data_IF_648548751716
#
_entry.id   IF_648548751716
#
_cell.length_a   1.000
_cell.length_b   1.000
_cell.length_c   1.000
_cell.angle_alpha   90.00
_cell.angle_beta   90.00
_cell.angle_gamma   90.00
#
_symmetry.space_group_name_H-M   'P 1'
#
loop_
_entity.id
_entity.type
_entity.pdbx_description
1 polymer ?
#
# COMPACT_ATOMS: atom_id res chain seq x y z
N UNK A 1 -8.62 10.12 -15.90
CA UNK A 1 -6.94 10.08 -16.05
C UNK A 1 -6.72 8.91 -16.45
N UNK A 2 -6.64 7.70 -16.66
CA UNK A 2 -6.05 6.44 -17.77
C UNK A 2 -7.08 6.75 -18.78
N UNK A 3 -8.08 6.66 -19.21
CA UNK A 3 -8.93 6.70 -20.41
C UNK A 3 -8.72 7.64 -20.80
N UNK A 4 -8.31 9.07 -20.40
CA UNK A 4 -8.15 10.23 -21.03
C UNK A 4 -6.63 10.34 -21.87
N UNK A 5 -5.66 9.56 -21.23
CA UNK A 5 -4.66 8.97 -21.38
C UNK A 5 -4.11 8.26 -23.11
N UNK A 6 -5.48 7.49 -22.63
CA UNK A 6 -5.39 6.03 -23.70
C UNK A 6 -6.08 6.67 -24.94
N UNK A 7 -7.26 7.79 -24.52
CA UNK A 7 -7.40 8.37 -26.13
C UNK A 7 -6.62 9.46 -26.45
N UNK A 8 -6.24 10.26 -25.72
CA UNK A 8 -4.85 10.80 -25.76
C UNK A 8 -3.81 10.47 -26.73
N UNK A 9 -3.48 9.49 -26.32
CA UNK A 9 -2.37 8.40 -27.14
C UNK A 9 -2.54 7.99 -28.39
N UNK A 10 -4.05 8.17 -28.58
CA UNK A 10 -4.60 8.08 -30.05
C UNK A 10 -4.87 6.23 -30.77
N UNK A 11 -4.49 5.79 -28.99
CA UNK A 11 -5.13 4.14 -28.90
C UNK A 11 -6.93 4.55 -28.42
N UNK A 12 -7.66 4.03 -29.44
CA UNK A 12 -9.08 3.31 -29.25
C UNK A 12 -9.47 2.17 -28.19
N UNK A 13 -10.47 2.21 -27.63
CA UNK A 13 -10.61 0.97 -26.93
C UNK A 13 -10.54 -0.42 -27.53
N UNK A 14 -10.46 -0.49 -28.86
CA UNK A 14 -10.34 -1.38 -29.52
C UNK A 14 -8.41 -1.98 -29.57
N UNK A 15 -8.05 -0.93 -29.78
CA UNK A 15 -6.56 -1.07 -29.48
C UNK A 15 -6.08 -1.24 -27.86
N UNK A 16 -6.73 -0.40 -26.87
CA UNK A 16 -6.52 -1.64 -25.52
C UNK A 16 -7.02 -3.69 -25.51
N UNK A 17 -8.12 -3.83 -26.05
CA UNK A 17 -8.74 -4.72 -26.10
C UNK A 17 -7.94 -5.84 -27.07
N UNK A 18 -7.15 -4.76 -27.95
CA UNK A 18 -6.25 -5.96 -28.58
C UNK A 18 -5.08 -5.97 -27.65
N UNK A 19 -4.62 -5.30 -27.07
CA UNK A 19 -3.36 -5.40 -25.83
C UNK A 19 -3.68 -6.38 -24.95
N UNK A 20 -5.29 -6.43 -24.37
CA UNK A 20 -5.39 -7.19 -23.13
C UNK A 20 -5.14 -8.35 -23.18
N UNK A 21 -4.66 -9.22 -24.58
CA UNK A 21 -3.93 -10.59 -24.15
C UNK A 21 -2.28 -10.01 -23.61
N UNK A 22 -2.10 -8.79 -24.14
CA UNK A 22 0.13 -9.09 -23.76
C UNK A 22 -0.24 -8.47 -22.20
N UNK A 23 -1.42 -7.68 -22.04
CA UNK A 23 -1.46 -7.37 -20.27
C UNK A 23 -1.53 -8.41 -19.58
N UNK A 24 -2.41 -9.63 -20.14
CA UNK A 24 -2.94 -10.46 -19.52
C UNK A 24 -1.73 -12.17 -19.11
N UNK A 25 -0.92 -11.81 -20.42
CA UNK A 25 -0.37 -12.98 -20.75
C UNK A 25 1.61 -12.51 -19.87
N UNK A 26 1.46 -11.53 -18.98
CA UNK A 26 2.34 -11.16 -17.97
C UNK A 26 2.20 -12.62 -16.74
N UNK A 27 3.08 -13.05 -16.53
CA UNK A 27 3.10 -13.95 -15.13
C UNK A 27 2.76 -14.04 -14.43
N UNK A 28 2.45 -12.70 -13.80
CA UNK A 28 1.93 -11.91 -12.19
C UNK A 28 1.10 -11.80 -12.45
N UNK A 29 0.03 -12.37 -13.74
CA UNK A 29 -1.67 -12.80 -14.05
C UNK A 29 -1.94 -13.90 -13.96
N UNK A 30 -0.89 -15.18 -13.89
CA UNK A 30 -1.49 -16.77 -14.12
C UNK A 30 -1.95 -16.92 -13.09
N UNK A 31 -2.98 -16.01 -11.81
CA UNK A 31 -3.38 -16.80 -10.87
C UNK A 31 -4.85 -17.14 -11.33
N UNK A 32 -5.42 -17.72 -10.72
CA UNK A 32 -7.22 -18.19 -10.97
C UNK A 32 -8.02 -17.53 -9.91
N UNK A 33 -9.00 -17.24 -10.07
CA UNK A 33 -9.90 -16.07 -9.33
C UNK A 33 -9.85 -16.20 -7.78
N UNK A 34 -10.12 -17.75 -7.42
CA UNK A 34 -9.97 -18.24 -5.87
C UNK A 34 -8.57 -17.93 -5.59
N UNK A 35 -7.33 -18.01 -6.34
CA UNK A 35 -5.77 -17.73 -5.80
C UNK A 35 -5.58 -16.25 -5.39
N UNK A 36 -6.06 -15.53 -6.27
CA UNK A 36 -6.16 -13.64 -6.30
C UNK A 36 -6.98 -13.86 -5.12
N UNK A 37 -8.20 -14.02 -4.90
CA UNK A 37 -8.96 -13.89 -3.67
C UNK A 37 -8.76 -14.29 -2.32
N UNK A 38 -7.59 -15.40 -2.19
CA UNK A 38 -7.29 -16.32 -1.02
C UNK A 38 -5.52 -15.29 -1.04
N UNK A 39 -5.03 -14.84 -2.01
CA UNK A 39 -4.16 -13.65 -1.86
C UNK A 39 -4.08 -12.43 -0.67
N UNK A 40 -5.51 -12.12 -0.89
CA UNK A 40 -5.79 -10.94 -0.09
C UNK A 40 -5.70 -11.38 1.59
N UNK A 41 -6.19 -12.21 1.39
CA UNK A 41 -6.27 -12.44 3.13
C UNK A 41 -5.15 -13.18 3.76
N UNK A 42 -4.05 -13.94 2.80
CA UNK A 42 -2.94 -14.25 2.66
C UNK A 42 -1.91 -13.14 3.33
N UNK A 43 -1.98 -12.02 2.30
CA UNK A 43 -1.02 -10.73 2.66
C UNK A 43 -1.32 -10.22 3.65
N UNK A 44 -2.85 -10.54 4.76
CA UNK A 44 -2.68 -9.71 6.14
C UNK A 44 -2.06 -11.05 7.02
N UNK A 45 -2.14 -12.46 6.44
CA UNK A 45 -1.26 -13.69 7.24
C UNK A 45 -0.06 -13.27 7.48
N UNK A 46 0.23 -13.12 6.45
CA UNK A 46 1.69 -12.81 6.19
C UNK A 46 2.29 -11.95 7.08
N UNK A 47 1.41 -10.73 7.04
CA UNK A 47 1.91 -9.53 7.86
C UNK A 47 1.94 -9.95 9.13
N UNK A 48 0.77 -10.07 9.28
CA UNK A 48 0.20 -10.40 11.18
C UNK A 48 0.45 -11.77 11.60
N UNK A 49 0.51 -12.61 10.97
CA UNK A 49 0.48 -14.07 11.72
C UNK A 49 -0.97 -14.28 11.68
N UNK A 50 -1.05 -15.69 11.77
CA UNK A 50 -2.69 -16.16 12.28
C UNK A 50 -3.11 -15.81 12.89
N UNK A 51 -2.78 -14.80 14.31
CA UNK A 51 -3.44 -14.33 14.88
C UNK A 51 -4.66 -13.21 14.60
N UNK A 52 -4.75 -12.60 13.17
CA UNK A 52 -5.21 -12.07 12.69
C UNK A 52 -6.82 -12.84 12.31
N UNK A 53 -7.06 -14.27 12.32
CA UNK A 53 -8.17 -14.82 11.98
C UNK A 53 -9.08 -14.55 13.53
N UNK A 54 -8.45 -14.05 15.12
CA UNK A 54 -8.85 -13.63 15.94
C UNK A 54 -9.82 -11.96 15.77
N UNK A 55 -8.69 -11.59 14.79
CA UNK A 55 -9.69 -9.98 14.92
C UNK A 55 -11.33 -10.25 14.04
N UNK A 56 -11.12 -11.71 12.77
CA UNK A 56 -12.33 -11.99 12.33
C UNK A 56 -13.61 -12.81 12.99
N UNK A 57 -12.96 -13.66 14.15
CA UNK A 57 -14.00 -13.98 14.79
C UNK A 57 -14.70 -12.83 16.22
N UNK A 58 -13.39 -11.69 16.29
CA UNK A 58 -14.45 -10.63 17.19
C UNK A 58 -15.27 -10.34 16.52
N UNK A 59 -15.22 -9.76 15.27
CA UNK A 59 -16.14 -9.10 14.28
C UNK A 59 -17.60 -10.00 14.08
N UNK A 60 -17.15 -11.83 13.87
CA UNK A 60 -18.33 -12.23 14.25
C UNK A 60 -19.04 -12.55 15.33
N UNK A 61 -18.74 -12.38 16.51
CA UNK A 61 -18.61 -12.35 18.07
C UNK A 61 -19.89 -11.04 18.13
N UNK A 62 -19.10 -9.74 17.41
CA UNK A 62 -19.67 -8.69 17.41
C UNK A 62 -21.11 -8.12 16.70
N UNK A 63 -21.20 -9.07 15.77
CA UNK A 63 -22.34 -9.47 14.75
C UNK A 63 -23.56 -9.94 15.63
N UNK A 64 -23.14 -10.53 16.27
CA UNK A 64 -24.03 -12.10 16.86
C UNK A 64 -24.65 -11.58 17.58
N UNK A 65 -23.61 -10.81 18.53
CA UNK A 65 -24.20 -9.86 20.19
C UNK A 65 -25.51 -8.74 19.88
N UNK A 66 -25.34 -8.46 18.79
CA UNK A 66 -26.37 -7.30 18.18
C UNK A 66 -27.90 -7.64 18.03
N UNK A 67 -28.09 -9.24 18.30
CA UNK A 67 -29.11 -9.96 17.77
C UNK A 67 -29.90 -9.92 19.72
N UNK A 68 -29.25 -9.83 20.93
CA UNK A 68 -29.29 -10.00 21.69
C UNK A 68 -28.33 -8.83 23.15
N UNK A 69 -29.62 -8.12 23.50
CA UNK A 69 -29.32 -6.85 24.28
C UNK A 69 -28.58 -6.93 25.41
N UNK A 70 -29.01 -8.25 26.05
CA UNK A 70 -27.83 -8.38 27.26
C UNK A 70 -26.78 -9.25 27.34
N UNK A 71 -26.64 -9.95 26.16
CA UNK A 71 -25.54 -10.63 25.99
C UNK A 71 -24.52 -9.57 25.29
N UNK A 72 -25.34 -8.20 24.46
CA UNK A 72 -24.15 -7.36 23.63
C UNK A 72 -23.41 -6.28 24.76
N UNK A 73 -24.23 -6.30 26.16
CA UNK A 73 -23.99 -5.26 27.16
C UNK A 73 -22.40 -6.41 27.91
N UNK A 74 -22.65 -7.35 27.88
CA UNK A 74 -21.76 -8.02 28.78
C UNK A 74 -20.37 -8.58 27.40
N UNK A 75 -20.62 -8.68 26.56
CA UNK A 75 -19.70 -9.07 25.40
C UNK A 75 -18.90 -7.50 24.63
N UNK A 76 -19.94 -6.70 25.07
CA UNK A 76 -18.77 -5.13 24.57
C UNK A 76 -17.43 -4.94 25.31
N UNK A 77 -17.52 -4.97 26.40
CA UNK A 77 -16.62 -4.53 27.33
C UNK A 77 -15.31 -5.78 26.84
N UNK A 78 -15.61 -7.04 26.95
CA UNK A 78 -14.48 -8.01 26.84
C UNK A 78 -13.82 -8.23 25.18
N UNK A 79 -14.82 -7.53 23.90
CA UNK A 79 -14.66 -7.62 23.07
C UNK A 79 -13.41 -6.79 22.69
N UNK A 80 -13.78 -5.23 23.62
CA UNK A 80 -13.24 -3.95 23.44
C UNK A 80 -11.90 -4.79 24.08
N UNK A 81 -11.65 -5.02 24.92
CA UNK A 81 -10.05 -5.52 25.73
C UNK A 81 -9.61 -6.59 24.61
N UNK A 82 -10.47 -7.37 24.32
CA UNK A 82 -9.36 -8.22 22.95
C UNK A 82 -8.80 -7.77 22.18
N UNK A 83 -9.69 -6.97 21.41
CA UNK A 83 -9.71 -5.70 20.70
C UNK A 83 -8.62 -4.89 20.57
N UNK A 84 -8.00 -4.33 21.91
CA UNK A 84 -7.39 -3.48 21.72
C UNK A 84 -6.02 -4.14 22.04
N UNK A 85 -6.17 -5.30 22.48
CA UNK A 85 -5.02 -6.32 22.58
C UNK A 85 -4.25 -6.67 21.32
N UNK A 86 -5.36 -7.34 20.34
CA UNK A 86 -5.20 -7.30 18.99
C UNK A 86 -4.15 -6.20 18.63
N UNK A 87 -4.93 -4.86 18.31
CA UNK A 87 -4.47 -3.64 17.79
C UNK A 87 -3.37 -3.13 18.86
N UNK A 88 -2.36 -3.56 19.87
CA UNK A 88 -1.35 -2.80 20.24
C UNK A 88 -0.80 -4.19 19.46
N UNK A 89 -0.56 -5.50 19.71
CA UNK A 89 0.31 -6.37 18.40
C UNK A 89 0.26 -5.98 17.08
N UNK A 90 -0.60 -5.43 16.78
CA UNK A 90 -0.93 -4.93 15.14
C UNK A 90 0.12 -3.95 14.62
N UNK A 91 -0.58 -3.00 15.82
CA UNK A 91 0.35 -1.34 15.80
C UNK A 91 1.95 -1.61 15.66
N UNK A 92 2.40 -2.83 16.79
CA UNK A 92 3.75 -3.00 17.24
C UNK A 92 4.64 -3.51 15.78
N UNK A 93 3.63 -4.64 15.10
CA UNK A 93 3.92 -4.79 13.99
C UNK A 93 4.16 -4.41 12.94
N UNK A 94 3.19 -3.27 13.14
CA UNK A 94 3.20 -2.47 11.54
C UNK A 94 4.24 -0.98 11.76
N UNK A 95 5.22 -1.12 13.01
CA UNK A 95 5.77 0.61 13.02
C UNK A 95 6.96 0.29 12.08
N UNK A 96 6.95 -0.72 10.80
CA UNK A 96 8.04 0.27 9.93
C UNK A 96 7.21 0.30 8.62
N UNK A 97 6.05 0.09 8.69
CA UNK A 97 5.07 0.12 7.14
C UNK A 97 3.44 0.89 7.12
N UNK A 98 3.82 1.87 6.67
CA UNK A 98 2.11 3.02 7.23
C UNK A 98 1.05 2.18 6.84
N UNK A 99 1.11 1.76 5.11
CA UNK A 99 0.28 0.67 5.01
C UNK A 99 -0.22 -0.18 5.73
N UNK A 100 0.09 -1.11 6.45
CA UNK A 100 0.07 -2.07 7.48
C UNK A 100 -0.76 -1.27 9.14
N UNK A 101 -0.30 -0.04 9.14
CA UNK A 101 -0.87 0.55 10.38
C UNK A 101 -2.49 1.23 10.20
N UNK A 102 -2.59 1.16 8.54
CA UNK A 102 -3.76 1.31 8.27
C UNK A 102 -5.01 0.22 8.35
N UNK A 103 -4.56 -1.21 7.96
CA UNK A 103 -4.89 -2.75 8.15
C UNK A 103 -5.32 -2.77 9.77
N UNK A 104 -4.41 -2.57 10.59
CA UNK A 104 -4.29 -2.60 11.79
C UNK A 104 -5.68 -2.06 12.43
N UNK A 105 -5.75 -0.97 12.21
CA UNK A 105 -6.72 0.09 12.22
C UNK A 105 -8.17 -0.52 11.69
N UNK A 106 -8.14 -0.82 10.70
CA UNK A 106 -8.97 -0.99 9.91
C UNK A 106 -9.88 -2.40 10.59
N UNK A 107 -9.09 -3.54 10.94
CA UNK A 107 -9.24 -4.54 12.23
C UNK A 107 -10.00 -4.16 13.34
N UNK A 108 -9.16 -3.03 13.96
CA UNK A 108 -9.54 -2.62 15.30
C UNK A 108 -11.31 -1.83 15.20
N UNK A 109 -11.13 -1.25 14.22
CA UNK A 109 -12.36 -0.94 13.68
C UNK A 109 -13.76 -1.35 13.37
N UNK A 110 -13.69 -2.67 12.83
CA UNK A 110 -14.45 -3.59 12.07
C UNK A 110 -15.60 -4.01 13.30
N UNK A 111 -15.06 -4.89 15.03
CA UNK A 111 -15.99 -5.25 15.45
C UNK A 111 -16.80 -4.18 16.39
N UNK A 112 -15.96 -3.27 16.39
CA UNK A 112 -16.42 -1.76 17.63
C UNK A 112 -17.51 -1.24 16.23
N UNK A 113 -17.65 -1.01 15.19
CA UNK A 113 -19.00 -0.36 14.31
C UNK A 113 -20.40 -1.48 14.61
N UNK A 114 -20.15 -2.60 15.13
CA UNK A 114 -21.28 -3.67 15.27
C UNK A 114 -21.73 -3.39 16.33
N UNK A 115 -20.71 -2.90 17.54
CA UNK A 115 -21.23 -2.74 18.79
C UNK A 115 -21.55 -0.96 19.07
N UNK A 116 -21.37 -0.72 18.19
CA UNK A 116 -21.90 1.01 18.14
C UNK A 116 -23.43 1.10 18.29
N UNK A 117 -23.59 1.81 18.96
CA UNK A 117 -25.33 2.45 19.01
C UNK A 117 -25.91 3.19 18.02
N UNK A 118 -25.46 3.88 17.52
CA UNK A 118 -25.36 4.69 16.59
C UNK A 118 -24.57 3.77 15.29
N UNK A 119 -25.31 3.72 13.66
CA UNK A 119 -24.09 3.24 12.96
C UNK A 119 -24.43 3.84 11.66
N UNK A 120 -23.62 4.81 11.20
CA UNK A 120 -23.30 5.38 9.90
C UNK A 120 -22.88 4.17 8.96
N UNK A 121 -24.07 3.43 8.66
CA UNK A 121 -24.23 2.49 7.07
C UNK A 121 -23.60 3.41 5.94
N UNK A 122 -23.56 4.34 6.17
CA UNK A 122 -23.22 5.35 4.40
C UNK A 122 -21.76 5.25 4.21
N UNK A 123 -21.45 5.72 5.45
CA UNK A 123 -19.46 5.87 5.79
C UNK A 123 -19.17 4.32 5.77
N UNK A 124 -20.19 3.43 6.52
CA UNK A 124 -19.24 1.85 6.52
C UNK A 124 -19.50 1.30 5.14
N UNK A 125 -20.57 1.61 4.40
CA UNK A 125 -20.48 0.87 2.96
C UNK A 125 -19.46 1.16 1.97
N UNK A 126 -19.47 3.26 1.92
CA UNK A 126 -19.04 3.44 1.14
C UNK A 126 -17.12 4.17 1.18
N UNK A 127 -16.84 3.96 1.81
CA UNK A 127 -15.31 4.14 3.05
C UNK A 127 -15.03 3.13 3.46
N UNK A 128 -15.31 2.09 4.52
CA UNK A 128 -15.18 1.00 5.17
C UNK A 128 -14.55 -0.21 3.92
N UNK A 129 -15.92 -0.31 3.58
CA UNK A 129 -16.10 -1.31 2.18
C UNK A 129 -15.50 -1.65 1.76
N UNK A 130 -15.85 -0.25 0.83
CA UNK A 130 -15.84 -0.10 -0.15
C UNK A 130 -14.19 0.60 -0.17
N UNK A 131 -12.87 0.84 0.99
CA UNK A 131 -11.54 0.46 0.98
C UNK A 131 -11.41 -1.33 1.04
N UNK A 132 -12.21 -1.61 1.52
CA UNK A 132 -11.63 -3.49 1.37
C UNK A 132 -11.63 -3.93 0.12
N UNK A 133 -13.00 -3.70 -0.59
CA UNK A 133 -13.24 -3.58 -1.90
C UNK A 133 -12.16 -3.33 -2.98
N UNK A 134 -11.56 -1.94 -2.83
CA UNK A 134 -10.44 -1.54 -3.13
C UNK A 134 -8.85 -2.39 -3.32
N UNK A 135 -8.84 -2.60 -2.34
CA UNK A 135 -8.02 -3.36 -1.64
C UNK A 135 -7.97 -4.84 -2.17
N UNK A 136 -9.19 -5.49 -2.07
CA UNK A 136 -9.09 -6.67 -2.98
C UNK A 136 -9.13 -6.95 -4.40
N UNK A 137 -9.54 -5.76 -5.20
CA UNK A 137 -9.17 -5.98 -6.30
C UNK A 137 -7.70 -5.50 -7.01
N UNK A 138 -6.97 -4.99 -6.12
CA UNK A 138 -5.26 -5.15 -6.29
C UNK A 138 -4.87 -6.34 -6.11
N UNK A 139 -5.65 -7.76 -5.46
CA UNK A 139 -4.80 -9.02 -5.05
C UNK A 139 -5.67 -9.48 -6.61
N UNK A 140 -6.22 -9.11 -7.69
CA UNK A 140 -6.44 -9.13 -8.80
C UNK A 140 -5.33 -8.63 -9.72
N UNK A 141 -4.75 -7.66 -9.33
CA UNK A 141 -3.74 -6.97 -10.55
C UNK A 141 -2.48 -7.50 -10.81
N UNK A 142 -1.72 -7.95 -9.74
CA UNK A 142 -0.61 -8.15 -9.28
C UNK A 142 -0.49 -9.26 -8.21
N UNK A 143 1.23 -9.64 -7.65
CA UNK A 143 1.71 -10.46 -6.50
C UNK A 143 2.06 -8.90 -5.93
N UNK A 144 0.68 -8.68 -5.40
CA UNK A 144 1.13 -7.37 -4.28
C UNK A 144 1.31 -8.21 -3.40
N UNK A 145 2.07 -7.75 -2.26
CA UNK A 145 1.92 -8.27 -0.37
C UNK A 145 0.97 -7.05 -0.14
N UNK A 146 0.75 -7.04 1.21
CA UNK A 146 -0.07 -6.52 1.94
C UNK A 146 0.61 -4.78 1.91
N UNK A 147 1.78 -4.57 0.97
CA UNK A 147 2.04 -2.79 0.54
C UNK A 147 0.81 -2.56 -0.74
N UNK A 148 0.44 -2.80 -1.61
CA UNK A 148 -0.37 -2.69 -2.97
C UNK A 148 -2.11 -2.47 -1.95
N UNK A 149 -1.80 -3.47 -1.15
CA UNK A 149 -3.42 -4.06 -0.69
C UNK A 149 -3.73 -2.96 0.59
N UNK A 150 -2.82 -2.17 0.61
CA UNK A 150 -3.14 -1.26 2.60
C UNK A 150 -3.39 0.01 1.65
N UNK A 151 -3.81 0.33 0.35
CA UNK A 151 -3.67 1.40 -0.57
C UNK A 151 -5.49 1.56 0.29
N UNK A 152 -6.34 0.45 -0.05
CA UNK A 152 -7.78 0.44 0.28
C UNK A 152 -7.88 0.25 1.70
N UNK A 153 -6.95 -0.31 2.32
CA UNK A 153 -7.06 0.16 3.61
C UNK A 153 -7.23 0.93 4.31
N UNK A 154 -6.48 1.93 3.73
CA UNK A 154 -6.05 3.94 3.95
C UNK A 154 -7.62 4.13 3.91
N UNK A 155 -8.49 4.29 2.93
CA UNK A 155 -9.56 4.35 3.14
C UNK A 155 -10.43 3.87 3.60
N UNK A 156 -10.23 2.47 4.31
CA UNK A 156 -11.02 1.99 5.28
C UNK A 156 -10.83 2.57 6.59
N UNK A 157 -9.66 2.89 6.96
CA UNK A 157 -8.66 3.71 8.29
C UNK A 157 -9.43 5.00 8.33
N UNK A 158 -9.87 5.85 7.37
CA UNK A 158 -10.27 7.11 6.84
C UNK A 158 -11.95 7.26 7.50
N UNK A 159 -12.67 6.08 6.89
CA UNK A 159 -13.86 5.92 7.40
C UNK A 159 -13.86 5.65 8.72
N UNK A 160 -12.91 4.80 9.28
CA UNK A 160 -13.17 3.78 10.53
C UNK A 160 -12.97 5.00 11.58
N UNK A 161 -12.18 6.30 11.49
CA UNK A 161 -12.00 7.37 11.92
C UNK A 161 -13.32 8.25 12.63
N UNK A 162 -13.92 8.20 11.27
CA UNK A 162 -15.44 9.04 11.47
C UNK A 162 -16.45 7.59 12.14
N UNK A 163 -16.31 6.50 11.87
CA UNK A 163 -16.87 5.16 12.46
C UNK A 163 -16.96 5.09 14.34
N UNK A 164 -15.54 5.28 14.64
CA UNK A 164 -15.41 5.13 16.09
C UNK A 164 -16.04 6.30 16.35
N UNK A 165 -16.16 7.30 16.24
CA UNK A 165 -16.94 8.64 16.72
C UNK A 165 -18.24 8.45 17.21
N UNK A 166 -19.16 7.69 16.67
CA UNK A 166 -20.18 6.92 15.99
C UNK A 166 -20.35 5.98 18.01
N UNK A 167 -19.40 5.16 17.71
CA UNK A 167 -18.98 4.12 19.22
C UNK A 167 -18.93 4.93 20.37
N UNK A 168 -17.76 5.75 20.28
CA UNK A 168 -16.68 6.64 21.36
C UNK A 168 -17.89 7.54 22.11
N UNK A 169 -19.00 7.64 21.41
CA UNK A 169 -19.63 8.97 21.97
C UNK A 169 -21.38 8.26 22.89
N UNK A 170 -21.59 7.31 22.20
CA UNK A 170 -22.85 6.52 22.64
C UNK A 170 -24.02 7.02 22.57
N UNK A 171 -24.09 8.21 21.90
CA UNK A 171 -25.16 9.16 22.43
C UNK A 171 -26.31 8.28 21.10
N UNK A 172 -27.56 7.75 21.81
CA UNK A 172 -28.90 7.42 20.86
C UNK A 172 -29.55 8.94 20.53
N UNK A 173 -29.88 8.62 19.36
CA UNK A 173 -30.60 9.77 18.80
C UNK A 173 -31.87 9.89 19.56
N UNK A 174 -32.26 9.12 20.38
CA UNK A 174 -33.57 8.74 21.28
C UNK A 174 -33.39 10.25 22.02
N UNK A 175 -31.75 10.40 22.93
CA UNK A 175 -31.34 10.99 23.91
C UNK A 175 -31.33 12.90 23.84
N UNK A 176 -31.10 12.83 22.47
CA UNK A 176 -30.85 14.49 21.77
C UNK A 176 -32.47 14.96 21.64
N UNK A 177 -33.46 13.73 21.02
CA UNK A 177 -34.89 14.52 20.90
C UNK A 177 -35.24 14.57 22.41
N UNK A 178 -34.68 14.52 23.33
CA UNK A 178 -35.62 14.32 25.12
C UNK A 178 -34.21 15.56 25.50
N UNK A 179 -33.54 15.90 25.31
CA UNK A 179 -32.88 17.11 25.85
C UNK A 179 -33.34 18.27 25.09
N UNK A 180 -34.17 18.58 23.79
CA UNK A 180 -34.44 19.71 23.26
C UNK A 180 -36.12 19.90 23.70
N UNK A 181 -36.24 18.57 23.69
CA UNK A 181 -37.87 18.74 24.16
C UNK A 181 -37.80 19.22 25.84
N UNK A 182 -36.80 18.93 26.66
CA UNK A 182 -36.63 18.78 27.76
C UNK A 182 -36.96 20.71 28.66
N UNK A 183 -36.47 21.82 27.69
CA UNK A 183 -36.36 23.06 28.04
C UNK A 183 -37.62 23.90 28.01
N UNK A 184 -38.88 22.97 27.50
CA UNK A 184 -39.88 23.72 28.10
C UNK A 184 -41.06 23.09 29.09
N UNK A 185 -41.46 23.56 30.14
CA UNK A 185 -42.22 23.37 31.07
C UNK A 185 -41.69 22.78 32.74
N UNK A 186 -40.65 23.77 33.26
CA UNK A 186 -40.58 23.65 34.98
C UNK A 186 -41.73 24.79 34.96
N UNK A 187 -43.30 23.46 35.34
CA UNK A 187 -44.19 24.03 36.46
C UNK A 187 -45.40 23.15 36.32
N UNK A 188 -45.42 22.56 37.53
CA UNK A 188 -46.59 21.40 37.73
C UNK A 188 -46.30 20.34 37.23
N UNK A 189 -46.57 19.28 37.83
CA UNK A 189 -46.97 18.30 38.38
C UNK A 189 -46.25 16.91 39.11
N UNK A 190 -46.36 17.54 40.40
CA UNK A 190 -46.30 16.64 41.72
C UNK A 190 -47.49 15.58 41.56
N UNK A 191 -47.84 14.55 41.98
CA UNK A 191 -48.64 13.08 41.25
C UNK A 191 -48.53 12.54 40.21
N UNK A 192 -48.23 11.55 39.96
CA UNK A 192 -48.90 10.73 39.65
C UNK A 192 -47.93 9.41 39.65
N UNK A 193 -47.66 8.33 40.85
CA UNK A 193 -47.38 6.52 40.74
C UNK A 193 -47.80 6.21 39.47
N UNK A 194 -46.94 6.19 38.64
CA UNK A 194 -47.07 5.13 37.77
C UNK A 194 -45.91 4.49 37.19
N UNK A 195 -45.00 3.11 37.38
CA UNK A 195 -44.27 2.70 37.98
C UNK A 195 -44.23 2.02 36.11
N UNK A 196 -44.02 2.72 35.36
CA UNK A 196 -42.70 2.83 33.81
C UNK A 196 -41.50 1.82 34.07
N UNK A 197 -41.77 0.71 34.05
CA UNK A 197 -40.29 0.26 34.26
C UNK A 197 -39.21 0.82 32.95
N UNK A 198 -38.81 1.59 33.33
CA UNK A 198 -37.38 2.41 32.14
C UNK A 198 -36.40 1.58 32.42
N UNK A 199 -36.47 1.00 31.31
CA UNK A 199 -34.92 0.42 30.83
C UNK A 199 -34.02 1.34 31.51
N UNK A 200 -33.34 0.69 32.31
CA UNK A 200 -32.18 1.56 32.76
C UNK A 200 -31.07 1.79 31.50
N UNK A 201 -31.01 2.54 31.38
CA UNK A 201 -30.09 3.35 30.20
C UNK A 201 -28.53 2.84 31.06
N UNK A 202 -28.09 2.02 31.34
CA UNK A 202 -26.86 1.70 32.10
C UNK A 202 -25.82 1.63 31.56
N UNK A 203 -25.17 2.06 30.74
CA UNK A 203 -23.13 2.02 30.65
C UNK A 203 -22.84 2.10 32.01
N UNK A 204 -22.08 0.96 32.29
CA UNK A 204 -21.60 1.68 33.75
C UNK A 204 -21.10 2.37 34.16
N UNK A 205 -21.45 3.45 35.13
CA UNK A 205 -20.77 4.69 35.35
C UNK A 205 -19.27 4.96 35.12
N UNK A 206 -18.56 5.58 34.36
CA UNK A 206 -17.11 5.47 33.72
C UNK A 206 -16.97 4.89 32.59
N UNK A 207 -17.83 3.73 32.34
CA UNK A 207 -17.18 2.94 30.69
C UNK A 207 -17.42 3.96 29.58
N UNK A 208 -18.18 5.00 29.36
CA UNK A 208 -18.35 5.87 28.31
C UNK A 208 -16.92 6.61 28.13
N UNK A 209 -16.19 7.05 29.40
CA UNK A 209 -15.26 8.19 29.41
C UNK A 209 -13.83 7.10 28.47
N UNK A 210 -14.18 5.81 29.44
CA UNK A 210 -12.93 5.00 28.88
C UNK A 210 -13.18 4.48 27.49
N UNK A 211 -14.33 4.49 26.77
CA UNK A 211 -14.11 4.10 25.48
C UNK A 211 -14.09 4.96 24.50
N UNK A 212 -13.89 6.47 25.22
CA UNK A 212 -13.47 7.38 24.41
C UNK A 212 -11.89 7.95 24.31
N UNK A 213 -11.40 7.43 25.41
CA UNK A 213 -10.33 7.41 25.43
C UNK A 213 -9.53 6.37 24.57
N UNK A 214 -9.71 5.18 24.63
CA UNK A 214 -8.97 3.98 23.86
C UNK A 214 -9.61 4.65 22.31
N UNK A 215 -10.69 4.97 22.06
CA UNK A 215 -10.96 5.49 20.66
C UNK A 215 -9.52 6.58 19.67
N UNK A 216 -9.37 7.44 21.08
CA UNK A 216 -8.70 8.71 21.10
C UNK A 216 -7.33 7.99 20.72
N UNK A 217 -6.98 7.51 21.50
CA UNK A 217 -5.85 6.43 21.86
C UNK A 217 -5.52 5.97 20.46
N UNK A 218 -6.04 5.54 19.82
CA UNK A 218 -6.21 4.44 18.65
C UNK A 218 -5.96 5.12 17.76
N UNK A 219 -6.59 6.18 17.63
CA UNK A 219 -6.52 7.43 16.19
C UNK A 219 -5.14 7.77 16.24
N UNK A 220 -4.56 8.26 17.84
CA UNK A 220 -3.03 8.75 18.08
C UNK A 220 -2.40 8.07 17.47
N UNK A 221 -2.35 6.74 18.05
CA UNK A 221 -1.62 6.09 17.70
C UNK A 221 -1.14 5.87 15.70
N UNK A 222 -2.36 5.53 15.52
CA UNK A 222 -2.50 5.96 13.91
C UNK A 222 -1.38 6.77 13.50
N UNK A 223 -1.83 8.02 13.41
CA UNK A 223 -1.41 9.47 13.32
C UNK A 223 -0.11 9.42 13.38
N UNK A 224 0.28 9.55 15.05
CA UNK A 224 1.86 8.95 15.29
C UNK A 224 2.75 8.34 14.64
N UNK A 225 2.29 6.65 14.60
CA UNK A 225 3.01 5.84 13.80
C UNK A 225 3.23 6.05 11.97
N UNK A 226 1.66 6.54 11.33
CA UNK A 226 1.94 7.20 10.38
C UNK A 226 2.87 8.13 9.71
N UNK A 227 2.84 9.67 10.48
CA UNK A 227 3.70 10.69 10.70
C UNK A 227 5.39 9.96 11.31
N UNK A 228 5.71 9.67 11.56
CA UNK A 228 7.03 9.43 12.18
C UNK A 228 7.42 8.47 11.08
N UNK A 229 6.72 7.36 10.84
CA UNK A 229 7.28 6.56 9.52
C UNK A 229 7.74 7.58 8.07
N UNK A 230 6.54 8.51 7.59
CA UNK A 230 6.53 9.48 6.54
C UNK A 230 7.92 10.54 6.75
N UNK A 231 7.93 10.78 7.99
CA UNK A 231 9.35 12.20 8.34
C UNK A 231 10.50 11.28 8.66
N UNK A 232 10.71 9.79 9.14
CA UNK A 232 12.20 9.38 9.38
C UNK A 232 12.47 8.39 8.45
N UNK A 233 11.74 7.75 7.85
CA UNK A 233 12.06 7.05 6.78
C UNK A 233 12.05 7.30 5.05
N UNK A 234 13.55 7.32 4.40
CA UNK A 234 13.43 7.43 2.97
C UNK A 234 13.13 6.15 2.57
N UNK A 235 12.68 6.12 1.16
CA UNK A 235 12.19 5.03 0.68
C UNK A 235 14.08 4.43 -0.15
N UNK A 236 14.22 3.29 0.57
CA UNK A 236 15.54 2.95 -0.22
C UNK A 236 16.65 4.03 -0.44
N UNK A 237 17.01 4.71 0.70
CA UNK A 237 17.94 5.11 0.95
C UNK A 237 18.18 5.05 3.08
N UNK A 238 19.33 6.09 2.95
CA UNK A 238 19.71 5.98 4.20
C UNK A 238 18.41 6.93 5.28
N UNK A 239 18.30 6.89 6.53
CA UNK A 239 17.44 7.25 7.33
C UNK A 239 18.01 8.75 7.28
N UNK A 240 17.20 9.57 7.45
CA UNK A 240 17.30 11.00 6.86
C UNK A 240 18.51 12.37 7.87
N UNK A 241 18.57 11.59 9.22
CA UNK A 241 19.87 11.93 9.63
C UNK A 241 21.23 11.43 8.98
N UNK A 242 21.35 10.68 8.18
CA UNK A 242 22.74 9.88 7.05
C UNK A 242 22.82 10.94 6.22
N UNK A 243 21.75 11.39 5.46
CA UNK A 243 21.71 12.03 4.25
C UNK A 243 22.88 13.59 4.48
N UNK A 244 23.60 13.43 3.30
CA UNK A 244 24.57 14.99 3.34
C UNK A 244 25.29 15.32 2.25
N UNK A 245 24.48 14.34 1.01
CA UNK A 245 25.15 14.92 -0.32
C UNK A 245 23.88 15.17 -1.08
N UNK A 246 24.32 16.44 -1.74
CA UNK A 246 22.89 16.94 -2.63
C UNK A 246 23.44 16.60 -3.95
N UNK A 247 22.41 15.94 -4.74
CA UNK A 247 22.21 15.92 -6.44
C UNK A 247 22.61 16.91 -7.04
N UNK A 248 23.04 17.07 -8.15
CA UNK A 248 23.29 18.43 -8.78
C UNK A 248 22.79 18.39 -9.92
N UNK A 249 22.97 17.43 -10.45
CA UNK A 249 22.50 17.24 -12.18
C UNK A 249 21.55 15.81 -12.44
N UNK A 250 21.05 15.81 -13.31
CA UNK A 250 19.94 14.69 -14.34
C UNK A 250 18.73 14.71 -13.09
N UNK A 251 17.52 13.57 -13.28
CA UNK A 251 16.62 14.15 -13.09
C UNK A 251 16.72 13.52 -11.44
N UNK A 252 17.30 13.33 -10.79
CA UNK A 252 17.41 13.64 -9.50
C UNK A 252 18.19 14.99 -8.70
N UNK A 253 18.28 15.89 -9.69
CA UNK A 253 18.92 16.97 -9.24
C UNK A 253 17.90 17.48 -8.17
N UNK A 254 18.26 18.12 -6.80
CA UNK A 254 17.51 18.47 -5.62
C UNK A 254 17.47 17.73 -4.94
N UNK A 255 17.15 16.10 -4.82
CA UNK A 255 17.41 15.55 -3.38
C UNK A 255 18.99 15.46 -2.96
N UNK A 256 18.80 14.79 -1.69
CA UNK A 256 19.63 14.63 -0.59
C UNK A 256 19.79 13.22 -0.51
N UNK A 257 20.68 12.73 -0.42
CA UNK A 257 21.21 11.58 -0.16
C UNK A 257 22.73 11.48 0.38
N UNK A 258 22.96 9.78 0.37
CA UNK A 258 24.30 9.79 0.72
C UNK A 258 25.49 9.74 0.10
N UNK A 259 26.62 10.11 0.42
CA UNK A 259 28.10 10.18 -0.88
C UNK A 259 28.27 9.49 -1.51
N UNK A 260 27.81 8.13 -1.05
CA UNK A 260 27.78 6.36 -1.70
C UNK A 260 26.97 6.49 -3.17
N UNK A 261 25.18 6.96 -2.47
CA UNK A 261 24.47 6.81 -3.12
C UNK A 261 24.70 7.73 -4.63
N UNK A 262 25.29 8.87 -4.12
CA UNK A 262 25.19 10.10 -5.12
C UNK A 262 26.51 9.85 -6.16
N UNK A 263 27.50 8.91 -5.66
CA UNK A 263 28.92 8.30 -6.68
C UNK A 263 27.81 7.48 -7.60
N UNK A 264 27.34 6.49 -6.98
CA UNK A 264 26.23 5.45 -7.76
C UNK A 264 25.50 5.88 -8.79
N UNK A 265 24.94 7.36 -8.18
CA UNK A 265 23.73 8.02 -9.36
C UNK A 265 24.48 8.60 -10.35
N UNK A 266 25.48 9.30 -10.29
CA UNK A 266 26.67 10.07 -11.13
C UNK A 266 27.47 9.34 -11.88
N UNK A 267 27.97 8.26 -11.10
CA UNK A 267 28.39 7.22 -12.18
C UNK A 267 27.71 6.46 -13.15
N UNK A 268 26.26 5.64 -12.82
CA UNK A 268 25.71 5.81 -13.89
C UNK A 268 24.73 7.03 -15.24
N UNK A 269 24.58 7.84 -14.50
CA UNK A 269 24.31 9.22 -15.03
C UNK A 269 25.38 10.05 -16.64
N UNK A 270 27.07 9.51 -15.60
CA UNK A 270 28.01 9.95 -17.07
C UNK A 270 28.20 8.84 -17.92
N UNK A 271 27.41 7.47 -17.31
CA UNK A 271 27.81 6.24 -18.10
C UNK A 271 26.50 6.41 -19.67
N UNK A 272 25.40 6.64 -19.08
CA UNK A 272 24.23 6.77 -19.80
C UNK A 272 24.40 8.18 -21.01
N UNK A 273 24.96 9.42 -20.40
CA UNK A 273 25.38 10.73 -21.46
C UNK A 273 26.29 9.97 -22.42
N UNK A 274 27.61 9.34 -21.98
CA UNK A 274 28.56 8.84 -22.53
C UNK A 274 28.04 7.90 -24.03
N UNK A 275 27.01 7.16 -23.72
CA UNK A 275 26.47 6.07 -24.34
C UNK A 275 25.18 6.47 -25.05
N UNK A 276 25.01 7.72 -24.97
CA UNK A 276 23.56 8.39 -25.16
C UNK A 276 23.84 8.44 -27.13
N UNK A 277 22.51 7.65 -27.64
CA UNK A 277 22.17 7.91 -29.10
C UNK A 277 21.13 8.79 -29.33
N UNK A 278 20.84 9.33 -29.84
CA UNK A 278 19.43 10.24 -29.85
C UNK A 278 18.53 9.73 -30.80
N UNK A 279 19.15 8.21 -31.89
CA UNK A 279 17.87 7.66 -32.74
C UNK A 279 17.80 6.39 -32.41
N UNK A 280 18.40 5.50 -31.37
CA UNK A 280 18.93 4.53 -31.32
C UNK A 280 18.05 3.80 -29.72
N UNK A 281 17.48 2.75 -29.42
CA UNK A 281 17.12 2.18 -28.59
C UNK A 281 18.16 1.55 -27.42
N UNK A 282 17.60 1.95 -25.99
CA UNK A 282 18.28 1.72 -24.36
C UNK A 282 17.48 1.14 -24.05
N UNK A 283 18.25 -0.18 -23.18
CA UNK A 283 18.00 -0.95 -22.30
C UNK A 283 18.48 -0.72 -21.25
N UNK A 284 18.03 -0.51 -20.06
CA UNK A 284 17.89 -0.69 -18.55
C UNK A 284 17.96 -1.67 -18.32
N UNK A 285 18.62 -2.54 -17.49
CA UNK A 285 18.34 -4.15 -17.09
C UNK A 285 17.99 -3.72 -15.49
N UNK A 286 17.00 -4.43 -15.22
CA UNK A 286 16.88 -5.04 -13.12
C UNK A 286 16.08 -2.95 -13.01
N UNK A 287 16.50 -2.79 -11.85
CA UNK A 287 16.31 -1.64 -10.97
C UNK A 287 16.45 -0.45 -11.27
N UNK A 288 16.74 0.32 -12.64
CA UNK A 288 16.55 1.74 -12.74
C UNK A 288 15.90 2.97 -13.48
N UNK A 289 14.49 3.32 -12.43
CA UNK A 289 13.11 3.19 -12.49
C UNK A 289 13.29 4.47 -13.31
N UNK A 290 14.25 5.45 -12.72
CA UNK A 290 14.41 7.00 -13.64
C UNK A 290 15.31 7.21 -14.88
N UNK A 291 15.98 5.50 -15.10
CA UNK A 291 17.19 5.65 -16.55
C UNK A 291 16.79 6.40 -17.73
N UNK A 292 14.92 6.31 -18.14
CA UNK A 292 14.71 6.99 -19.11
C UNK A 292 14.93 8.08 -19.36
N UNK A 293 14.50 8.85 -18.14
CA UNK A 293 14.60 10.04 -17.92
C UNK A 293 15.58 10.91 -17.93
N UNK A 294 16.97 9.69 -18.38
CA UNK A 294 18.38 11.04 -18.22
C UNK A 294 18.86 10.36 -19.84
N UNK A 295 18.17 9.22 -20.48
CA UNK A 295 18.49 9.61 -21.90
C UNK A 295 17.49 10.07 -23.07
N UNK A 296 18.32 10.30 -24.24
CA UNK A 296 17.13 10.42 -25.23
C UNK A 296 16.90 9.29 -26.23
N UNK A 297 17.65 8.28 -26.03
CA UNK A 297 17.41 7.22 -26.73
C UNK A 297 15.70 6.39 -26.29
N UNK A 298 15.30 5.43 -27.81
CA UNK A 298 14.52 5.50 -27.34
C UNK A 298 14.21 3.65 -26.83
N UNK A 299 12.94 3.49 -25.58
CA UNK A 299 12.69 2.94 -24.50
C UNK A 299 13.00 1.29 -26.02
N UNK A 300 14.22 0.54 -25.19
CA UNK A 300 14.40 -0.99 -25.69
C UNK A 300 13.63 -2.00 -25.49
N UNK A 301 12.87 -1.86 -24.53
CA UNK A 301 11.71 -2.66 -23.67
C UNK A 301 10.76 -2.33 -23.68
N UNK A 302 9.34 -3.27 -23.32
CA UNK A 302 7.91 -3.37 -23.42
C UNK A 302 8.01 -2.54 -22.28
N UNK A 303 8.29 -2.78 -21.27
CA UNK A 303 8.39 -1.23 -19.80
C UNK A 303 9.68 -1.09 -19.53
N UNK A 304 9.68 0.06 -18.40
CA UNK A 304 10.83 0.62 -17.72
C UNK A 304 10.95 0.04 -16.49
N UNK A 305 10.23 -1.13 -16.04
CA UNK A 305 10.48 -2.02 -14.65
C UNK A 305 11.22 -3.35 -14.75
N UNK A 306 12.11 -3.10 -13.62
CA UNK A 306 12.44 -4.58 -13.66
C UNK A 306 13.07 -5.83 -15.08
N UNK A 307 13.57 -5.32 -16.48
CA UNK A 307 14.31 -6.08 -17.25
C UNK A 307 15.06 -6.81 -16.97
N UNK A 308 14.92 -8.09 -16.65
CA UNK A 308 16.30 -8.76 -16.66
C UNK A 308 16.56 -9.20 -17.97
N UNK A 309 18.31 -9.87 -18.03
CA UNK A 309 18.52 -10.56 -19.15
C UNK A 309 17.93 -11.62 -19.72
N UNK A 310 17.99 -12.58 -18.71
CA UNK A 310 17.16 -14.02 -18.85
C UNK A 310 15.96 -13.82 -19.28
N UNK A 311 15.11 -12.82 -19.01
CA UNK A 311 13.95 -12.75 -19.99
C UNK A 311 13.62 -13.16 -21.34
N UNK A 312 12.86 -14.05 -21.43
CA UNK A 312 12.35 -14.02 -22.53
C UNK A 312 10.97 -13.87 -23.52
N UNK A 313 10.53 -12.59 -21.92
CA UNK A 313 9.71 -11.99 -22.20
C UNK A 313 10.60 -10.39 -23.41
N UNK A 314 11.50 -10.43 -22.88
CA UNK A 314 12.49 -8.88 -23.79
C UNK A 314 12.21 -9.71 -25.23
N UNK A 315 13.01 -11.09 -25.85
CA UNK A 315 13.51 -11.83 -27.11
C UNK A 315 11.94 -12.00 -27.71
N UNK A 316 10.69 -12.33 -27.29
CA UNK A 316 9.66 -12.15 -27.83
C UNK A 316 8.93 -10.59 -28.07
N UNK A 317 9.54 -9.67 -27.36
CA UNK A 317 9.29 -7.97 -27.63
C UNK A 317 9.97 -7.66 -28.93
N UNK A 318 11.10 -8.04 -29.09
CA UNK A 318 12.19 -7.75 -29.91
C UNK A 318 11.54 -8.44 -31.24
N UNK A 319 11.20 -9.61 -31.34
CA UNK A 319 10.45 -10.32 -32.45
C UNK A 319 9.05 -9.55 -33.05
N UNK A 320 8.24 -9.14 -31.96
CA UNK A 320 7.11 -8.53 -32.67
C UNK A 320 7.61 -7.01 -32.81
N UNK A 321 8.81 -6.21 -32.21
CA UNK A 321 9.42 -5.17 -32.25
C UNK A 321 10.80 -4.84 -32.77
N UNK A 322 10.97 -4.87 -34.12
CA UNK A 322 12.47 -5.18 -34.40
C UNK A 322 13.31 -4.17 -34.60
N UNK A 323 12.57 -3.02 -34.49
CA UNK A 323 13.44 -1.37 -34.48
C UNK A 323 12.93 -1.17 -33.03
N UNK A 324 12.64 -1.93 -32.00
CA UNK A 324 13.00 -1.93 -30.91
C UNK A 324 14.65 -2.66 -29.90
N UNK A 325 14.67 -3.60 -30.72
CA UNK A 325 16.18 -4.19 -30.02
C UNK A 325 17.39 -3.70 -29.49
N UNK A 326 17.94 -3.00 -28.71
CA UNK A 326 18.45 -1.93 -28.05
C UNK A 326 20.07 -1.84 -28.64
N UNK A 327 20.52 -1.00 -29.03
CA UNK A 327 21.75 -0.37 -29.40
C UNK A 327 22.78 -0.53 -28.30
N UNK A 328 22.01 -0.12 -26.97
CA UNK A 328 22.73 0.15 -25.63
C UNK A 328 22.04 -0.88 -24.80
N UNK A 329 22.73 -1.39 -24.14
CA UNK A 329 22.22 -1.92 -23.05
C UNK A 329 23.54 -1.63 -21.14
N UNK A 330 22.77 -1.44 -20.54
CA UNK A 330 23.15 -0.63 -19.60
C UNK A 330 22.49 -1.90 -18.16
N UNK A 331 23.81 -2.59 -18.01
CA UNK A 331 23.96 -3.62 -16.95
C UNK A 331 24.35 -3.40 -15.71
N UNK A 332 23.57 -2.52 -15.28
CA UNK A 332 24.04 -2.16 -13.67
C UNK A 332 25.05 -3.42 -12.72
N UNK A 333 25.66 -2.80 -11.60
CA UNK A 333 26.48 -3.52 -10.94
C UNK A 333 25.35 -3.61 -9.85
N UNK A 334 25.39 -5.72 -9.21
CA UNK A 334 24.63 -5.84 -8.66
C UNK A 334 24.50 -5.29 -7.29
N UNK A 335 24.87 -4.55 -6.74
CA UNK A 335 24.85 -3.67 -5.48
C UNK A 335 24.90 -2.73 -5.93
N UNK A 336 24.36 -1.72 -6.94
CA UNK A 336 24.18 -0.43 -7.08
C UNK A 336 22.43 -0.12 -6.88
N UNK A 337 21.93 0.82 -6.41
CA UNK A 337 20.86 1.02 -5.72
C UNK A 337 20.51 0.29 -4.39
N UNK A 338 21.34 -0.56 -3.79
CA UNK A 338 21.60 -1.20 -2.10
C UNK A 338 21.00 -0.39 -1.63
N UNK A 339 20.80 -0.62 -0.40
CA UNK A 339 20.22 0.29 0.48
C UNK A 339 20.37 -0.59 1.99
N UNK A 340 20.49 0.22 2.69
CA UNK A 340 20.49 -0.68 4.66
C UNK A 340 19.47 -1.35 5.07
N UNK A 341 18.31 -0.14 4.60
CA UNK A 341 16.67 -0.26 5.48
C UNK A 341 16.04 0.60 4.08
N UNK A 342 14.77 0.23 3.55
CA UNK A 342 13.68 0.69 3.45
C UNK A 342 12.48 1.15 4.33
N UNK A 343 12.70 0.67 5.64
CA UNK A 343 11.80 0.71 6.81
C UNK A 343 10.97 -0.59 6.52
N UNK A 344 9.88 -0.60 5.24
CA UNK A 344 9.36 -1.77 5.39
C UNK A 344 9.93 -2.99 4.26
N UNK A 345 10.98 -2.56 3.76
CA UNK A 345 11.73 -3.51 2.51
C UNK A 345 12.88 -3.93 3.49
N UNK A 346 13.02 -5.02 3.00
CA UNK A 346 13.95 -5.85 3.56
C UNK A 346 15.82 -5.25 2.71
N UNK A 347 16.40 -5.31 3.53
CA UNK A 347 17.76 -4.87 2.91
C UNK A 347 18.01 -5.84 1.54
N UNK A 348 17.98 -5.11 0.15
CA UNK A 348 18.73 -6.06 -0.47
C UNK A 348 20.24 -5.23 -0.80
N UNK A 349 21.07 -6.51 -0.97
CA UNK A 349 22.70 -5.64 -1.08
C UNK A 349 22.56 -5.81 -2.77
N UNK A 350 21.80 -6.42 -3.56
CA UNK A 350 22.19 -6.63 -4.79
C UNK A 350 21.11 -6.64 -5.69
N UNK A 351 20.09 -5.52 -5.62
CA UNK A 351 18.85 -5.06 -6.04
C UNK A 351 19.03 -5.31 -7.45
N UNK A 352 20.36 -5.52 -7.96
CA UNK A 352 20.09 -5.63 -9.51
C UNK A 352 21.22 -6.85 -10.16
N UNK A 353 21.67 -7.63 -9.20
CA UNK A 353 22.23 -9.07 -9.41
C UNK A 353 21.40 -9.88 -10.79
N UNK A 354 22.04 -10.27 -11.80
CA UNK A 354 21.80 -10.13 -13.49
C UNK A 354 22.33 -11.70 -13.72
N UNK A 355 21.83 -12.36 -14.46
CA UNK A 355 22.66 -13.40 -15.05
C UNK A 355 22.75 -13.09 -16.55
N UNK A 356 24.15 -13.54 -17.47
CA UNK A 356 24.03 -13.87 -19.03
C UNK A 356 23.52 -14.58 -19.23
N UNK A 357 22.20 -15.30 -19.04
CA UNK A 357 21.60 -16.75 -19.75
C UNK A 357 20.58 -16.49 -20.42
N UNK A 358 19.76 -17.04 -21.34
CA UNK A 358 19.15 -16.74 -22.01
C UNK A 358 19.31 -16.36 -23.49
N UNK A 359 18.47 -15.92 -24.16
CA UNK A 359 18.74 -15.75 -25.62
C UNK A 359 19.45 -14.00 -25.35
N UNK A 360 19.02 -13.33 -24.78
CA UNK A 360 19.04 -11.66 -24.72
C UNK A 360 21.34 -11.50 -24.60
N UNK A 361 21.27 -12.79 -23.34
CA UNK A 361 22.55 -13.21 -22.76
C UNK A 361 23.62 -13.53 -23.77
N UNK A 362 22.82 -14.42 -24.62
CA UNK A 362 24.09 -14.95 -25.55
C UNK A 362 24.25 -13.58 -26.71
N UNK A 363 23.10 -12.64 -27.25
CA UNK A 363 23.15 -11.82 -28.04
C UNK A 363 24.28 -11.05 -27.50
N UNK A 364 24.05 -10.38 -26.41
CA UNK A 364 25.01 -9.82 -25.58
C UNK A 364 26.65 -9.89 -25.86
N UNK A 365 26.75 -11.37 -25.80
CA UNK A 365 28.03 -12.10 -25.67
C UNK A 365 28.75 -11.87 -27.19
N UNK A 366 27.81 -12.00 -27.73
CA UNK A 366 28.17 -12.14 -29.52
C UNK A 366 28.34 -11.15 -30.73
N UNK A 367 26.72 -10.23 -29.81
CA UNK A 367 26.91 -9.18 -30.98
C UNK A 367 26.95 -7.63 -30.10
N UNK A 368 27.58 -7.24 -29.01
CA UNK A 368 27.62 -6.42 -28.58
C UNK A 368 29.38 -6.62 -28.03
N UNK A 369 29.60 -5.00 -27.55
CA UNK A 369 31.39 -4.88 -27.27
C UNK A 369 30.94 -4.56 -25.75
N UNK A 370 31.07 -4.75 -24.56
CA UNK A 370 31.39 -3.84 -23.13
C UNK A 370 32.04 -3.21 -22.91
N UNK A 371 31.74 -2.29 -22.19
CA UNK A 371 32.79 -1.31 -21.69
C UNK A 371 32.24 -1.31 -20.22
N UNK A 372 33.23 -1.32 -19.60
CA UNK A 372 33.31 -1.07 -17.84
C UNK A 372 33.48 0.61 -17.87
N UNK A 373 32.46 0.91 -16.91
CA UNK A 373 31.86 2.31 -16.18
C UNK A 373 31.85 1.93 -14.47
N UNK A 374 32.22 2.67 -13.83
CA UNK A 374 31.95 2.92 -12.10
C UNK A 374 31.01 2.29 -11.93
N UNK A 375 29.73 1.99 -12.38
CA UNK A 375 28.90 1.21 -11.45
C UNK A 375 27.93 0.13 -12.55
N UNK A 376 28.16 0.09 -13.63
CA UNK A 376 27.76 -0.30 -14.47
C UNK A 376 28.55 -1.23 -15.81
N UNK A 377 28.09 -2.19 -16.13
CA UNK A 377 28.56 -2.43 -17.51
C UNK A 377 27.89 -2.22 -19.11
N UNK A 378 28.35 -0.94 -19.90
CA UNK A 378 27.71 -0.79 -20.69
C UNK A 378 27.83 -1.59 -22.01
N UNK A 379 27.27 -2.42 -22.73
CA UNK A 379 27.02 -2.93 -24.18
C UNK A 379 26.37 -2.39 -25.21
N UNK A 380 27.83 -2.25 -26.14
CA UNK A 380 26.85 -1.43 -27.49
C UNK A 380 26.91 -2.25 -29.07
N UNK A 381 26.15 -2.37 -29.70
CA UNK A 381 25.50 -3.26 -30.50
C UNK A 381 26.57 -2.75 -31.47
N UNK A 382 27.65 -4.48 -32.26
CA UNK A 382 28.66 -3.98 -33.26
C UNK A 382 27.60 -3.88 -34.35
N UNK A 383 28.21 -2.79 -35.11
CA UNK A 383 27.41 -2.42 -36.50
C UNK A 383 28.41 -2.72 -37.83
#
# INVERSE_FOLDING_TARGET
LFLIYVYASGLGIAGILANLVNILSDSEHDRDYYQSFKAFFHAIEDAYGRIYYLSLLLVAVSILSCFREKLRRLAEIYILIADVMLFIYYAAVSARHTGFMNTAFALFVFPLFFLARKKDWYIFASLFLGGLAVSATYSFSSYSDLYVLSIGHGLAAAGGILLLSDYATGVSGRDVLTAESGTESLTGAAETGILTEGAETGSLPGSEIIRKYICIAAVTVLILVSFCLRFAYVYRDAPVAALDTKLTEGPAAGLITTAEHAGQYEGVLEAIEKYDEAQGCILFTRILPWGYTASKMRVGAPDTWRNEISSERLVQYYDLKPDREPDVVVVLDAEAGSYETGGDVEADPAPNANTMEGELGRRLMTGYTGHREACCTVYTRNR
#
